data_IF_598193285582
#
_entry.id   IF_598193285582
#
_cell.length_a   1.000
_cell.length_b   1.000
_cell.length_c   1.000
_cell.angle_alpha   90.00
_cell.angle_beta   90.00
_cell.angle_gamma   90.00
#
_symmetry.space_group_name_H-M   'P 1'
#
loop_
_entity.id
_entity.type
_entity.pdbx_description
1 polymer ?
#
# COMPACT_ATOMS: atom_id res chain seq x y z
N UNK A 1 -23.27 14.45 -15.29
CA UNK A 1 -22.47 13.57 -15.00
C UNK A 1 -21.57 14.53 -14.15
N UNK A 2 -21.77 14.07 -12.69
CA UNK A 2 -20.78 14.02 -11.71
C UNK A 2 -19.59 13.63 -12.01
N UNK A 3 -18.42 14.46 -11.95
CA UNK A 3 -17.04 13.79 -10.90
C UNK A 3 -16.73 14.94 -10.30
N UNK A 4 -16.42 14.69 -9.06
CA UNK A 4 -15.75 15.44 -8.55
C UNK A 4 -14.77 13.85 -7.61
N UNK A 5 -13.53 14.15 -7.22
CA UNK A 5 -12.84 14.48 -6.29
C UNK A 5 -11.73 14.93 -6.08
N UNK A 6 -11.70 16.57 -6.06
CA UNK A 6 -10.77 16.90 -4.89
C UNK A 6 -9.04 16.48 -5.14
N UNK A 7 -8.38 17.79 -6.23
CA UNK A 7 -7.21 17.43 -6.28
C UNK A 7 -6.31 18.07 -4.89
N UNK A 8 -6.03 17.34 -3.83
CA UNK A 8 -5.08 17.80 -3.23
C UNK A 8 -3.64 17.60 -3.69
N UNK A 9 -3.17 17.85 -4.55
CA UNK A 9 -2.29 17.76 -6.06
C UNK A 9 -0.95 18.68 -5.50
N UNK A 10 -1.02 19.91 -4.96
CA UNK A 10 -0.48 21.02 -5.02
C UNK A 10 0.64 20.64 -4.02
N UNK A 11 0.68 20.32 -3.17
CA UNK A 11 1.41 20.06 -2.03
C UNK A 11 2.23 18.68 -2.55
N UNK A 12 2.07 17.70 -2.66
CA UNK A 12 2.56 16.41 -2.99
C UNK A 12 3.47 16.73 -4.52
N UNK A 13 3.26 16.89 -5.12
CA UNK A 13 3.55 17.11 -6.47
C UNK A 13 4.61 18.05 -6.80
N UNK A 14 4.67 19.43 -5.77
CA UNK A 14 5.57 20.12 -5.77
C UNK A 14 7.01 20.00 -5.03
N UNK A 15 7.00 18.91 -4.06
CA UNK A 15 7.98 18.32 -3.15
C UNK A 15 8.57 17.64 -4.21
N UNK A 16 7.71 16.36 -4.97
CA UNK A 16 8.85 15.37 -5.89
C UNK A 16 9.16 16.46 -7.31
N UNK A 17 8.66 17.45 -7.53
CA UNK A 17 9.21 18.18 -8.16
C UNK A 17 10.76 18.90 -7.99
N UNK A 18 10.69 18.98 -7.08
CA UNK A 18 11.80 19.84 -6.13
C UNK A 18 13.00 19.26 -6.02
N UNK A 19 12.85 17.85 -5.60
CA UNK A 19 13.39 17.13 -5.10
C UNK A 19 14.01 15.97 -6.41
N UNK A 20 12.86 16.14 -7.23
CA UNK A 20 13.88 15.84 -8.96
C UNK A 20 14.96 17.01 -9.59
N UNK A 21 14.89 18.29 -9.46
CA UNK A 21 15.55 19.25 -9.46
C UNK A 21 16.66 19.13 -8.65
N UNK A 22 17.01 18.75 -7.55
CA UNK A 22 17.86 18.62 -6.10
C UNK A 22 17.74 20.04 -5.54
N UNK A 23 16.41 20.98 -5.28
CA UNK A 23 16.52 22.48 -4.85
C UNK A 23 14.76 21.40 -3.58
N UNK A 24 15.52 22.59 -2.52
CA UNK A 24 14.17 22.14 -1.45
C UNK A 24 13.03 23.60 -2.04
N UNK A 25 11.86 23.29 -1.45
CA UNK A 25 10.94 24.14 -1.54
C UNK A 25 11.34 25.74 -1.92
N UNK A 26 11.99 26.24 -0.72
CA UNK A 26 12.98 27.71 -0.88
C UNK A 26 14.10 27.90 -1.60
N UNK A 27 14.03 26.87 -2.84
CA UNK A 27 14.95 26.89 -3.52
C UNK A 27 16.40 26.72 -2.77
N UNK A 28 16.80 26.20 -1.76
CA UNK A 28 18.00 26.02 -1.17
C UNK A 28 18.40 24.34 -1.94
N UNK A 29 19.99 24.17 -2.07
CA UNK A 29 20.59 22.72 -3.08
C UNK A 29 20.34 21.71 -1.77
N UNK A 30 19.57 20.64 -1.81
CA UNK A 30 19.19 19.18 -1.32
C UNK A 30 20.82 18.75 -1.31
N UNK A 31 21.33 18.30 0.04
CA UNK A 31 22.64 17.95 0.45
C UNK A 31 22.51 16.01 -0.64
N UNK A 32 24.05 16.41 -1.72
CA UNK A 32 23.97 14.94 -2.44
C UNK A 32 23.75 13.81 -1.96
N UNK A 33 24.42 13.16 -0.93
CA UNK A 33 23.88 12.27 0.29
C UNK A 33 22.39 11.83 0.56
N UNK A 34 21.74 12.87 0.65
CA UNK A 34 20.20 13.13 1.12
C UNK A 34 19.56 12.32 -0.51
N UNK A 35 19.75 13.41 -1.44
CA UNK A 35 19.25 12.93 -2.99
C UNK A 35 19.68 11.92 -2.90
N UNK A 36 21.17 10.99 -3.08
CA UNK A 36 21.55 9.44 -3.32
C UNK A 36 20.62 8.82 -2.70
N UNK A 37 20.16 8.63 -1.15
CA UNK A 37 19.58 7.94 -0.81
C UNK A 37 18.16 7.53 -0.96
N UNK A 38 17.44 9.09 -1.47
CA UNK A 38 16.18 8.92 -2.10
C UNK A 38 16.15 8.31 -3.34
N UNK A 39 16.49 8.62 -3.95
CA UNK A 39 16.97 8.03 -5.56
C UNK A 39 17.10 6.36 -5.87
N UNK A 40 17.79 5.60 -4.79
CA UNK A 40 18.28 4.57 -3.91
C UNK A 40 16.55 3.82 -4.04
N UNK A 41 16.19 3.83 -2.82
CA UNK A 41 14.95 3.96 -2.26
C UNK A 41 13.67 4.23 -3.01
N UNK A 42 13.65 4.91 -3.99
CA UNK A 42 12.49 5.00 -5.03
C UNK A 42 12.92 4.00 -6.06
N UNK A 43 14.34 3.77 -6.80
CA UNK A 43 14.25 3.10 -7.54
C UNK A 43 13.91 1.73 -7.09
N UNK A 44 14.45 1.06 -5.72
CA UNK A 44 13.49 -0.18 -5.07
C UNK A 44 11.99 0.06 -5.00
N UNK A 45 11.83 1.16 -5.14
CA UNK A 45 10.14 0.85 -4.82
C UNK A 45 9.38 0.78 -5.76
N UNK A 46 10.18 1.57 -7.36
CA UNK A 46 9.50 1.50 -8.64
C UNK A 46 9.69 -0.02 -9.38
N UNK A 47 10.64 -0.73 -8.82
CA UNK A 47 10.38 -2.16 -9.10
C UNK A 47 9.96 -2.85 -8.39
N UNK A 48 9.15 -2.46 -7.46
CA UNK A 48 7.88 -2.97 -6.67
C UNK A 48 6.90 -3.72 -7.61
N UNK A 49 6.46 -4.47 -7.98
CA UNK A 49 5.44 -5.20 -8.59
C UNK A 49 4.29 -5.14 -7.96
N UNK A 50 3.23 -3.54 -8.24
CA UNK A 50 2.33 -3.04 -7.19
C UNK A 50 1.20 -4.72 -7.42
N UNK A 51 0.85 -4.84 -6.02
CA UNK A 51 -0.20 -6.40 -5.70
C UNK A 51 -1.57 -5.68 -6.59
N UNK A 52 -2.04 -6.38 -7.67
CA UNK A 52 -3.60 -5.93 -8.04
C UNK A 52 -4.43 -5.94 -7.34
N UNK A 53 -5.50 -5.27 -7.75
CA UNK A 53 -7.02 -4.96 -7.09
C UNK A 53 -7.12 -6.11 -6.41
N UNK A 54 -7.61 -6.90 -7.16
CA UNK A 54 -7.85 -8.60 -6.64
C UNK A 54 -6.71 -8.74 -5.04
N UNK A 55 -5.47 -8.89 -5.51
CA UNK A 55 -4.66 -9.63 -4.26
C UNK A 55 -5.34 -8.07 -3.24
N UNK A 56 -4.86 -7.03 -3.43
CA UNK A 56 -4.99 -6.10 -1.92
C UNK A 56 -6.66 -6.00 -1.27
N UNK A 57 -7.73 -6.35 -2.45
CA UNK A 57 -9.07 -6.60 -1.55
C UNK A 57 -8.95 -7.80 -1.00
N UNK A 58 -8.47 -9.02 -1.71
CA UNK A 58 -8.17 -10.29 -0.59
C UNK A 58 -7.68 -10.12 0.89
N UNK A 59 -6.56 -9.25 0.66
CA UNK A 59 -5.99 -8.96 2.12
C UNK A 59 -6.37 -7.73 2.82
N UNK A 60 -7.53 -7.22 2.51
CA UNK A 60 -8.27 -6.26 2.86
C UNK A 60 -9.27 -6.85 3.70
N UNK A 61 -9.76 -8.16 3.05
CA UNK A 61 -11.07 -8.59 3.62
C UNK A 61 -10.51 -10.08 4.86
N UNK A 62 -9.26 -10.51 4.31
CA UNK A 62 -8.50 -11.48 5.45
C UNK A 62 -8.09 -10.42 6.98
N UNK A 63 -7.88 -9.19 6.43
CA UNK A 63 -7.48 -8.21 7.76
C UNK A 63 -8.41 -7.87 8.33
N UNK A 64 -9.88 -7.64 7.71
CA UNK A 64 -10.84 -6.78 8.70
C UNK A 64 -11.95 -8.10 8.91
N UNK A 65 -12.35 -8.89 8.22
CA UNK A 65 -13.03 -9.97 8.80
C UNK A 65 -12.50 -10.81 9.67
N UNK A 66 -11.17 -11.25 10.30
CA UNK A 66 -10.60 -11.89 10.76
C UNK A 66 -10.98 -11.11 12.28
N UNK A 67 -11.45 -9.79 12.40
CA UNK A 67 -11.67 -8.87 13.71
C UNK A 67 -13.47 -9.60 14.22
N UNK A 68 -14.18 -9.80 12.90
CA UNK A 68 -15.45 -10.20 12.96
C UNK A 68 -15.74 -11.89 13.12
N UNK A 69 -15.01 -12.32 12.28
CA UNK A 69 -15.70 -13.70 11.89
C UNK A 69 -15.16 -14.43 12.24
N UNK A 70 -15.73 -16.15 13.06
CA UNK A 70 -14.47 -17.08 12.95
C UNK A 70 -13.85 -17.67 12.08
N UNK A 71 -12.53 -18.06 12.80
CA UNK A 71 -11.69 -18.69 11.11
C UNK A 71 -12.59 -19.59 10.11
N UNK A 72 -13.72 -20.85 10.50
CA UNK A 72 -14.17 -21.30 9.34
C UNK A 72 -15.20 -20.40 8.49
N UNK A 73 -15.42 -19.35 9.19
CA UNK A 73 -16.90 -18.18 8.66
C UNK A 73 -15.91 -17.71 7.57
N UNK A 74 -14.79 -17.07 7.70
CA UNK A 74 -14.18 -16.27 6.72
C UNK A 74 -13.86 -17.07 5.94
N UNK A 75 -12.99 -18.31 5.90
CA UNK A 75 -12.38 -19.16 4.86
C UNK A 75 -13.65 -19.17 4.31
N UNK A 76 -14.93 -19.82 4.00
CA UNK A 76 -16.01 -20.41 3.66
C UNK A 76 -16.50 -19.30 2.49
N UNK A 77 -16.31 -17.87 3.45
CA UNK A 77 -16.69 -16.63 2.44
C UNK A 77 -15.51 -16.20 1.51
N UNK A 78 -14.56 -16.63 1.83
CA UNK A 78 -13.10 -16.49 1.11
C UNK A 78 -13.97 -17.38 -0.53
N UNK A 79 -14.34 -18.64 -0.23
CA UNK A 79 -13.99 -19.82 -1.20
C UNK A 79 -15.29 -19.66 -1.84
N UNK A 80 -16.55 -19.15 -1.16
CA UNK A 80 -17.53 -18.84 -2.03
C UNK A 80 -17.48 -17.10 -2.97
N UNK A 81 -16.37 -16.38 -2.26
CA UNK A 81 -16.34 -15.41 -3.35
C UNK A 81 -15.04 -15.56 -4.10
N UNK A 82 -14.77 -16.72 -4.76
CA UNK A 82 -13.77 -17.55 -5.41
C UNK A 82 -12.19 -16.95 -5.18
N UNK A 83 -12.08 -16.41 -4.20
CA UNK A 83 -10.57 -16.29 -3.36
C UNK A 83 -9.93 -17.47 -2.89
N UNK A 84 -8.57 -17.36 -3.19
CA UNK A 84 -8.13 -18.63 -2.57
C UNK A 84 -7.73 -18.43 -0.64
N UNK A 85 -8.81 -19.83 0.29
CA UNK A 85 -8.67 -19.64 1.19
C UNK A 85 -7.40 -19.41 2.13
N UNK A 86 -7.33 -19.22 3.26
CA UNK A 86 -7.09 -18.55 4.52
C UNK A 86 -5.78 -19.39 4.03
N UNK A 87 -4.71 -18.73 4.53
CA UNK A 87 -3.33 -19.32 4.51
C UNK A 87 -2.59 -19.83 6.09
N UNK A 88 -1.66 -20.82 6.07
CA UNK A 88 -1.76 -20.71 7.56
C UNK A 88 -0.69 -20.24 7.97
N UNK A 89 -0.20 -19.27 7.44
CA UNK A 89 0.15 -17.66 8.50
C UNK A 89 -0.72 -17.03 8.65
N UNK A 90 -1.45 -17.09 7.60
CA UNK A 90 -2.42 -15.75 8.27
C UNK A 90 -3.97 -16.70 9.27
N UNK A 91 -3.81 -17.89 9.18
CA UNK A 91 -4.36 -18.19 10.19
C UNK A 91 -3.46 -18.12 11.38
N UNK A 92 -2.23 -18.62 11.35
CA UNK A 92 -1.56 -18.28 12.93
C UNK A 92 -1.40 -16.88 13.33
N UNK A 93 -1.47 -16.04 12.20
CA UNK A 93 -1.40 -14.51 12.61
C UNK A 93 -2.74 -14.10 13.32
N UNK A 94 -4.15 -14.36 12.93
CA UNK A 94 -5.01 -13.49 13.24
C UNK A 94 -6.05 -14.49 14.03
N UNK A 95 -5.80 -16.36 14.24
CA UNK A 95 -6.35 -16.29 15.23
C UNK A 95 -5.42 -17.70 15.88
N UNK A 96 -4.63 -17.67 15.92
CA UNK A 96 -3.08 -18.70 16.42
C UNK A 96 -3.01 -18.27 18.54
N UNK A 97 -3.47 -17.01 18.75
CA UNK A 97 -3.35 -16.68 20.05
C UNK A 97 -4.35 -16.71 20.73
N UNK A 98 -5.92 -17.00 20.03
CA UNK A 98 -7.31 -16.30 20.72
C UNK A 98 -7.23 -17.55 22.06
#
# INVERSE_FOLDING_TARGET
METNPTSSAAGADAVDAAIAQGLDLDGTPIPPAKLSLYKEVMALEGKRKRSGVTTTMRSRIVRIGAKHLSQEDLNQKLLDAEFPPLKDKEIAFYYGDK
#
